data_IF_868892582246
#
_entry.id   IF_868892582246
#
_cell.length_a   1.000
_cell.length_b   1.000
_cell.length_c   1.000
_cell.angle_alpha   90.00
_cell.angle_beta   90.00
_cell.angle_gamma   90.00
#
_symmetry.space_group_name_H-M   'P 1'
#
loop_
_entity.id
_entity.type
_entity.pdbx_description
1 polymer ?
#
# COMPACT_ATOMS: atom_id res chain seq x y z
N UNK A 1 8.73 0.61 -13.77
CA UNK A 1 8.71 2.17 -14.15
C UNK A 1 7.32 3.29 -14.09
N UNK A 2 7.01 2.35 -12.64
CA UNK A 2 5.76 3.11 -11.49
C UNK A 2 6.37 4.48 -10.81
N UNK A 3 7.64 3.61 -9.72
CA UNK A 3 8.21 4.47 -8.87
C UNK A 3 9.10 5.91 -9.22
N UNK A 4 9.40 5.87 -10.44
CA UNK A 4 9.82 7.47 -11.41
C UNK A 4 8.17 8.16 -11.23
N UNK A 5 7.24 7.68 -11.55
CA UNK A 5 6.17 9.11 -11.61
C UNK A 5 5.45 9.35 -10.02
N UNK A 6 6.01 8.83 -8.89
CA UNK A 6 5.96 9.05 -7.85
C UNK A 6 7.30 10.29 -7.06
N UNK A 7 8.18 10.68 -7.51
CA UNK A 7 8.97 11.46 -7.30
C UNK A 7 8.90 13.02 -7.67
N UNK A 8 7.73 13.19 -8.51
CA UNK A 8 7.51 14.70 -9.02
C UNK A 8 6.47 15.04 -8.29
N UNK A 9 5.44 14.83 -7.69
CA UNK A 9 4.45 15.26 -7.50
C UNK A 9 4.01 14.84 -5.87
N UNK A 10 5.30 16.16 -5.27
CA UNK A 10 4.45 16.87 -3.67
C UNK A 10 3.75 15.19 -2.87
N UNK A 11 3.64 14.87 -2.20
CA UNK A 11 2.73 13.70 -2.01
C UNK A 11 1.52 14.19 -0.88
N UNK A 12 1.07 14.45 -0.97
CA UNK A 12 -0.45 15.33 -0.93
C UNK A 12 -1.39 14.39 -1.09
N UNK A 13 -1.74 13.73 -2.33
CA UNK A 13 -2.32 12.99 -3.19
C UNK A 13 -2.26 11.72 -2.07
N UNK A 14 -1.46 10.46 -2.40
CA UNK A 14 -1.14 9.89 -1.69
C UNK A 14 -1.36 9.56 -0.19
N UNK A 15 -1.31 10.69 0.65
CA UNK A 15 -1.46 10.83 1.96
C UNK A 15 -3.24 10.93 1.97
N UNK A 16 -3.70 11.95 1.03
CA UNK A 16 -5.44 11.23 0.93
C UNK A 16 -5.99 10.33 0.64
N UNK A 17 -5.23 9.64 0.24
CA UNK A 17 -6.16 8.27 0.53
C UNK A 17 -5.84 7.43 1.61
N UNK A 18 -4.51 7.41 2.23
CA UNK A 18 -4.53 7.08 3.36
C UNK A 18 -5.20 8.37 4.56
N UNK A 19 -6.06 8.79 4.12
CA UNK A 19 -6.93 10.03 5.23
C UNK A 19 -8.25 9.73 5.24
N UNK A 20 -9.12 9.20 3.85
CA UNK A 20 -9.92 9.25 3.49
C UNK A 20 -10.31 8.37 2.19
N UNK A 21 -9.96 6.64 2.31
CA UNK A 21 -9.91 5.90 1.23
C UNK A 21 -11.47 5.98 0.80
N UNK A 22 -12.21 5.83 -0.94
CA UNK A 22 -13.58 5.16 -1.00
C UNK A 22 -13.65 4.37 -0.67
N UNK A 23 -15.02 3.56 -0.66
CA UNK A 23 -15.66 2.04 0.10
C UNK A 23 -15.06 1.43 -0.95
N UNK A 24 -14.52 1.71 -2.08
CA UNK A 24 -14.23 0.22 -3.31
C UNK A 24 -12.72 0.19 -2.94
N UNK A 25 -11.83 0.94 -2.62
CA UNK A 25 -10.60 1.20 -2.44
C UNK A 25 -10.38 0.96 -0.48
N UNK A 26 -11.29 1.23 -0.22
CA UNK A 26 -11.55 0.11 1.43
C UNK A 26 -11.37 -1.14 1.54
N UNK A 27 -12.39 -1.51 0.61
CA UNK A 27 -12.85 -2.81 0.43
C UNK A 27 -11.82 -4.02 -0.72
N UNK A 28 -11.27 -3.03 -0.92
CA UNK A 28 -10.01 -3.59 -1.90
C UNK A 28 -8.23 -4.28 -0.61
N UNK A 29 -8.35 -2.96 0.04
CA UNK A 29 -7.53 -2.97 1.13
C UNK A 29 -7.19 -4.50 2.11
N UNK A 30 -9.21 -4.23 2.30
CA UNK A 30 -9.84 -5.53 3.57
C UNK A 30 -9.21 -6.19 2.99
N UNK A 31 -8.93 -6.87 1.71
CA UNK A 31 -9.09 -8.41 0.77
C UNK A 31 -7.45 -8.39 0.69
N UNK A 32 -6.77 -7.64 0.74
CA UNK A 32 -5.50 -7.75 0.42
C UNK A 32 -4.77 -8.06 2.09
N UNK A 33 -5.09 -7.15 3.30
CA UNK A 33 -4.71 -7.68 4.31
C UNK A 33 -5.36 -9.05 4.93
N UNK A 34 -6.67 -9.09 4.42
CA UNK A 34 -7.47 -10.46 4.54
C UNK A 34 -6.22 -12.11 4.07
N UNK A 35 -5.92 -11.69 3.36
CA UNK A 35 -5.09 -12.89 2.94
C UNK A 35 -3.27 -12.96 3.46
N UNK A 36 -2.93 -11.69 3.81
CA UNK A 36 -1.71 -11.82 4.06
C UNK A 36 -1.41 -12.12 5.72
N UNK A 37 -0.06 -12.74 5.25
CA UNK A 37 0.30 -13.88 6.97
C UNK A 37 0.83 -13.06 7.74
N UNK A 38 0.92 -13.28 8.74
CA UNK A 38 1.04 -12.68 10.17
C UNK A 38 2.69 -12.12 9.93
N UNK A 39 3.89 -12.79 9.48
CA UNK A 39 4.64 -11.86 8.89
C UNK A 39 4.70 -11.17 8.10
N UNK A 40 3.63 -10.71 6.99
CA UNK A 40 3.41 -10.00 5.74
C UNK A 40 2.78 -8.52 6.62
N UNK A 41 1.73 -9.30 7.37
CA UNK A 41 1.20 -7.90 8.52
C UNK A 41 2.32 -7.24 9.53
N UNK A 42 3.44 -7.94 10.08
CA UNK A 42 3.99 -7.38 10.93
C UNK A 42 5.16 -6.45 10.50
N UNK A 43 5.27 -6.85 9.44
CA UNK A 43 6.53 -6.47 8.37
C UNK A 43 5.85 -5.59 7.36
N UNK A 44 4.85 -4.83 7.36
CA UNK A 44 4.36 -4.50 6.07
C UNK A 44 5.00 -3.33 5.20
N UNK A 45 5.44 -2.31 6.35
CA UNK A 45 6.63 -1.23 5.50
C UNK A 45 8.05 -2.01 5.25
N UNK A 46 7.95 -2.85 4.82
CA UNK A 46 9.34 -3.17 4.78
C UNK A 46 9.29 -4.86 3.08
N UNK A 47 7.80 -4.41 2.79
CA UNK A 47 7.06 -5.30 1.65
C UNK A 47 7.91 -4.70 0.51
N UNK A 48 8.69 -6.44 -0.42
CA UNK A 48 9.28 -5.78 -1.86
C UNK A 48 7.78 -5.52 -2.07
N UNK A 49 8.20 -4.66 -3.62
CA UNK A 49 7.49 -4.76 -4.54
C UNK A 49 6.54 -5.75 -5.14
N UNK A 50 7.84 -6.59 -5.24
CA UNK A 50 7.72 -8.25 -6.11
C UNK A 50 5.93 -9.43 -4.90
N UNK A 51 6.13 -8.97 -3.31
CA UNK A 51 5.32 -9.20 -2.13
C UNK A 51 4.45 -8.73 -2.57
N UNK A 52 4.26 -7.11 -2.76
CA UNK A 52 2.96 -6.37 -2.83
C UNK A 52 2.42 -7.02 -4.16
N UNK A 53 2.92 -6.80 -5.31
CA UNK A 53 2.11 -7.18 -6.55
C UNK A 53 1.42 -8.76 -6.49
N UNK A 54 2.58 -9.95 -5.60
CA UNK A 54 1.92 -11.44 -5.16
C UNK A 54 0.76 -11.05 -4.76
N UNK A 55 0.62 -10.21 -3.55
CA UNK A 55 -0.75 -9.85 -2.86
C UNK A 55 -1.71 -9.01 -2.91
N UNK A 56 -1.38 -8.22 -3.90
CA UNK A 56 -2.77 -7.77 -5.05
C UNK A 56 -3.00 -8.94 -5.76
N UNK A 57 -2.22 -9.60 -7.10
CA UNK A 57 -2.88 -10.78 -7.31
C UNK A 57 -3.52 -11.61 -6.72
N UNK A 58 -3.01 -12.04 -5.98
CA UNK A 58 -3.83 -12.85 -5.13
C UNK A 58 -5.02 -12.93 -4.41
N UNK A 59 -4.90 -11.59 -3.90
CA UNK A 59 -6.29 -10.88 -3.56
C UNK A 59 -7.50 -10.41 -4.53
N UNK A 60 -7.18 -10.49 -5.79
CA UNK A 60 -7.64 -9.95 -6.65
C UNK A 60 -7.85 -8.45 -6.78
N UNK A 61 -7.23 -7.59 -6.60
CA UNK A 61 -7.28 -6.02 -6.36
C UNK A 61 -6.60 -5.65 -7.28
N UNK A 62 -6.59 -3.91 -7.01
CA UNK A 62 -5.89 -2.93 -8.27
C UNK A 62 -4.22 -3.12 -7.09
N UNK A 63 -2.92 -3.77 -7.98
CA UNK A 63 -1.78 -3.61 -7.15
C UNK A 63 -1.33 -2.20 -7.24
N UNK A 64 -1.94 -1.08 -7.98
CA UNK A 64 -1.13 0.11 -7.50
C UNK A 64 -2.16 0.73 -6.30
N UNK A 65 -3.33 0.78 -6.55
CA UNK A 65 -4.05 1.11 -4.93
C UNK A 65 -3.07 0.21 -3.49
N UNK A 66 -2.39 -0.97 -3.70
CA UNK A 66 -2.17 -1.56 -2.73
C UNK A 66 -0.89 -1.23 -2.20
N UNK A 67 0.03 -0.58 -4.01
CA UNK A 67 1.57 -0.62 -3.70
C UNK A 67 1.48 1.16 -2.48
N UNK A 68 0.97 1.79 -3.09
CA UNK A 68 0.22 3.28 -2.62
C UNK A 68 0.32 2.98 -0.90
N UNK A 69 -0.85 2.24 -0.92
CA UNK A 69 -1.21 2.24 0.95
C UNK A 69 -0.10 1.58 1.44
N UNK A 70 0.80 0.73 0.97
CA UNK A 70 1.88 0.19 1.29
C UNK A 70 3.04 1.01 1.91
N UNK A 71 3.32 1.86 0.72
CA UNK A 71 4.38 2.71 0.49
C UNK A 71 4.01 3.67 1.52
N UNK A 72 2.53 4.33 1.83
CA UNK A 72 2.26 5.47 2.71
C UNK A 72 2.30 5.21 4.36
N UNK A 73 2.66 3.38 4.24
CA UNK A 73 2.31 3.30 5.68
C UNK A 73 3.89 2.59 6.04
N UNK A 74 4.66 2.39 5.33
CA UNK A 74 6.30 2.89 5.66
C UNK A 74 6.80 3.86 5.55
N UNK A 75 5.95 5.02 5.10
CA UNK A 75 6.82 6.54 5.12
C UNK A 75 5.98 6.81 6.73
N UNK A 76 4.82 6.78 6.89
CA UNK A 76 4.19 7.01 8.11
C UNK A 76 4.90 6.24 9.34
N UNK A 77 5.49 4.71 9.49
CA UNK A 77 6.18 4.05 10.35
C UNK A 77 7.92 4.35 10.66
N UNK A 78 8.22 5.11 9.28
CA UNK A 78 9.66 5.60 9.24
C UNK A 78 10.13 7.02 10.17
N UNK A 79 8.98 7.75 9.79
CA UNK A 79 8.90 8.97 10.92
C UNK A 79 9.14 8.79 11.78
N UNK A 80 10.17 9.03 12.83
CA UNK A 80 10.89 8.80 14.29
C UNK A 80 9.92 9.94 15.29
N UNK A 81 9.20 9.20 15.78
CA UNK A 81 7.92 9.56 16.54
C UNK A 81 9.06 10.60 18.07
#
# INVERSE_FOLDING_TARGET
MIRSQFQDIRGASELAMLAAPTSDELAQLKKAVAIMTAAEKQNAHTLTDEQVQRIAADAQIDPANFAIFINGYAIHKKRPS
#
